data_IF_389611412895
#
_entry.id   IF_389611412895
#
_cell.length_a   1.000
_cell.length_b   1.000
_cell.length_c   1.000
_cell.angle_alpha   90.00
_cell.angle_beta   90.00
_cell.angle_gamma   90.00
#
_symmetry.space_group_name_H-M   'P 1'
#
loop_
_entity.id
_entity.type
_entity.pdbx_description
1 polymer ?
#
# COMPACT_ATOMS: atom_id res chain seq x y z
N UNK A 1 5.32 -30.82 -24.41
CA UNK A 1 4.07 -30.11 -23.97
C UNK A 1 3.56 -30.79 -22.62
N UNK A 2 3.40 -29.77 -21.92
CA UNK A 2 3.53 -29.98 -20.28
C UNK A 2 2.44 -31.09 -19.51
N UNK A 3 1.67 -31.57 -20.39
CA UNK A 3 1.06 -32.91 -20.29
C UNK A 3 -0.11 -32.60 -19.21
N UNK A 4 -0.14 -33.16 -17.99
CA UNK A 4 -1.57 -33.10 -17.36
C UNK A 4 -0.88 -32.58 -15.93
N UNK A 5 0.42 -32.07 -16.32
CA UNK A 5 1.56 -31.68 -14.91
C UNK A 5 1.18 -30.13 -14.69
N UNK A 6 0.58 -29.73 -15.67
CA UNK A 6 0.61 -27.98 -15.51
C UNK A 6 -0.97 -27.10 -14.62
N UNK A 7 -0.76 -26.51 -13.57
CA UNK A 7 -1.33 -26.19 -12.77
C UNK A 7 -0.85 -24.52 -13.03
N UNK A 8 -2.80 -24.33 -13.46
CA UNK A 8 -3.26 -22.67 -14.13
C UNK A 8 -3.75 -22.32 -12.53
N UNK A 9 -2.89 -21.08 -12.30
CA UNK A 9 -3.72 -20.42 -11.18
C UNK A 9 -3.79 -18.69 -11.25
N UNK A 10 -4.89 -18.39 -11.19
CA UNK A 10 -4.88 -17.28 -11.66
C UNK A 10 -4.80 -16.02 -10.07
N UNK A 11 -4.38 -15.31 -10.10
CA UNK A 11 -3.95 -14.47 -9.09
C UNK A 11 -4.33 -12.67 -9.24
N UNK A 12 -4.21 -12.29 -8.36
CA UNK A 12 -4.94 -10.35 -8.21
C UNK A 12 -3.86 -9.88 -7.85
N UNK A 13 -3.43 -8.60 -8.46
CA UNK A 13 -2.48 -7.65 -7.80
C UNK A 13 -3.03 -7.50 -6.48
N UNK A 14 -1.32 -7.64 -5.57
CA UNK A 14 -1.38 -7.62 -3.87
C UNK A 14 -2.09 -8.57 -3.34
N UNK A 15 -2.75 -9.73 -4.17
CA UNK A 15 -3.01 -11.15 -3.45
C UNK A 15 -2.42 -12.17 -3.88
N UNK A 16 -1.12 -11.93 -4.43
CA UNK A 16 -0.12 -13.11 -4.67
C UNK A 16 -0.28 -13.81 -3.40
N UNK A 17 0.04 -15.24 -3.85
CA UNK A 17 0.48 -15.99 -2.84
C UNK A 17 2.03 -16.33 -2.14
N UNK A 18 2.88 -16.99 -1.02
CA UNK A 18 3.83 -16.56 -0.66
C UNK A 18 4.51 -17.70 -1.83
N UNK A 19 4.48 -18.52 -2.47
CA UNK A 19 5.11 -19.64 -3.21
C UNK A 19 5.26 -18.65 -4.64
N UNK A 20 4.60 -17.84 -4.88
CA UNK A 20 4.48 -17.13 -6.22
C UNK A 20 5.87 -15.87 -5.80
N UNK A 21 5.51 -15.14 -4.65
CA UNK A 21 6.25 -14.15 -4.06
C UNK A 21 7.67 -14.55 -3.86
N UNK A 22 7.83 -15.85 -3.49
CA UNK A 22 9.15 -16.01 -3.38
C UNK A 22 9.97 -16.46 -4.46
N UNK A 23 9.75 -16.20 -5.69
CA UNK A 23 10.51 -15.87 -6.85
C UNK A 23 10.83 -14.62 -6.87
N UNK A 24 10.64 -13.57 -6.42
CA UNK A 24 11.18 -12.04 -7.04
C UNK A 24 12.27 -11.90 -5.39
N UNK A 25 12.56 -12.84 -4.49
CA UNK A 25 13.33 -12.67 -3.84
C UNK A 25 12.98 -11.33 -3.30
N UNK A 26 12.15 -10.70 -2.74
CA UNK A 26 11.92 -9.65 -2.25
C UNK A 26 11.86 -8.66 -3.25
N UNK A 27 12.00 -8.65 -4.44
CA UNK A 27 12.49 -7.59 -5.24
C UNK A 27 10.61 -7.66 -6.59
N UNK A 28 9.64 -7.28 -5.71
CA UNK A 28 8.42 -7.61 -6.60
C UNK A 28 8.09 -6.14 -6.29
N UNK A 29 8.26 -5.54 -7.84
CA UNK A 29 7.74 -4.38 -8.32
C UNK A 29 6.16 -3.63 -8.92
N UNK A 30 5.36 -3.19 -8.17
CA UNK A 30 4.50 -3.07 -8.84
C UNK A 30 3.76 -1.36 -9.29
N UNK A 31 3.58 -1.27 -10.79
CA UNK A 31 3.20 0.38 -11.44
C UNK A 31 2.10 0.14 -10.92
N UNK A 32 1.84 1.54 -11.47
CA UNK A 32 -0.12 2.45 -11.27
C UNK A 32 0.39 2.36 -13.11
N UNK A 33 -1.08 1.97 -13.55
CA UNK A 33 -1.32 1.78 -15.04
C UNK A 33 -1.36 0.99 -15.58
N UNK A 34 -1.48 1.18 -16.92
CA UNK A 34 -1.39 -0.34 -17.71
C UNK A 34 -0.01 -0.26 -18.73
N UNK A 35 0.18 -1.79 -19.07
CA UNK A 35 1.48 -1.22 -20.01
C UNK A 35 1.82 -0.98 -21.29
N UNK A 36 0.26 -1.06 -21.88
CA UNK A 36 0.11 -0.32 -23.15
C UNK A 36 -0.27 0.87 -23.22
N UNK A 37 -0.29 2.23 -22.06
CA UNK A 37 -0.31 3.27 -22.16
C UNK A 37 0.96 4.01 -22.16
N UNK A 38 2.38 3.03 -21.86
CA UNK A 38 3.66 3.88 -22.10
C UNK A 38 4.22 3.98 -23.51
N UNK A 39 3.59 3.19 -24.83
CA UNK A 39 4.01 2.78 -25.76
C UNK A 39 3.42 3.64 -27.22
N UNK A 40 2.68 4.54 -27.26
CA UNK A 40 2.06 5.53 -28.44
C UNK A 40 2.09 6.53 -28.37
N UNK A 41 2.47 7.47 -27.59
CA UNK A 41 2.68 9.05 -27.69
C UNK A 41 3.78 9.43 -27.73
N UNK A 42 4.53 9.94 -28.25
CA UNK A 42 5.86 10.49 -28.24
C UNK A 42 5.44 12.41 -27.68
N UNK A 43 4.25 12.70 -27.41
CA UNK A 43 3.74 13.59 -26.87
C UNK A 43 3.43 13.62 -25.04
N UNK A 44 3.86 12.86 -24.27
CA UNK A 44 3.32 12.59 -23.07
C UNK A 44 4.85 12.50 -22.18
N UNK A 45 4.55 13.56 -21.81
CA UNK A 45 5.74 14.05 -20.99
C UNK A 45 5.90 13.15 -19.89
N UNK A 46 7.26 12.78 -19.44
CA UNK A 46 7.44 11.92 -18.63
C UNK A 46 7.31 12.40 -17.26
N UNK A 47 6.82 11.70 -16.36
CA UNK A 47 6.23 12.21 -15.21
C UNK A 47 6.62 11.91 -13.90
N UNK A 48 6.22 12.28 -12.78
CA UNK A 48 7.63 11.82 -11.41
C UNK A 48 7.02 10.37 -11.12
N UNK A 49 7.71 9.83 -10.80
CA UNK A 49 7.11 8.50 -10.24
C UNK A 49 7.47 8.13 -9.14
N UNK A 50 6.73 7.52 -7.82
CA UNK A 50 7.15 7.80 -6.93
C UNK A 50 7.04 6.45 -6.44
N UNK A 51 7.57 5.53 -5.60
CA UNK A 51 7.38 4.20 -5.25
C UNK A 51 7.78 3.88 -3.42
N UNK A 52 6.93 3.15 -2.96
CA UNK A 52 6.79 2.98 -1.38
C UNK A 52 7.21 1.29 -1.45
N UNK A 53 8.25 0.83 -0.18
CA UNK A 53 8.49 -0.03 -0.33
C UNK A 53 8.14 -0.67 0.90
N UNK A 54 7.29 -1.42 1.39
CA UNK A 54 6.89 -1.61 2.46
C UNK A 54 6.47 -3.90 2.71
N UNK A 55 6.51 -4.13 3.70
CA UNK A 55 6.79 -5.59 4.17
C UNK A 55 5.21 -6.08 5.23
N UNK A 56 4.82 -6.64 4.97
CA UNK A 56 3.42 -6.52 5.59
C UNK A 56 3.07 -8.39 5.82
N UNK A 57 3.52 -8.22 7.03
CA UNK A 57 3.40 -9.66 7.58
C UNK A 57 4.88 -10.43 7.59
N UNK A 58 5.64 -9.92 6.98
CA UNK A 58 6.98 -10.59 6.71
C UNK A 58 7.53 -10.54 5.45
N UNK A 59 8.84 -10.56 5.41
CA UNK A 59 9.89 -10.29 4.24
C UNK A 59 9.33 -10.71 3.25
N UNK A 60 8.73 -12.06 2.69
CA UNK A 60 8.43 -12.31 1.98
C UNK A 60 6.93 -11.83 1.09
N UNK A 61 6.53 -10.96 2.26
CA UNK A 61 5.39 -10.39 1.49
C UNK A 61 6.02 -8.54 0.85
N UNK A 62 7.38 -8.44 1.07
CA UNK A 62 7.74 -6.88 0.76
C UNK A 62 7.32 -6.64 -0.47
N UNK A 63 6.69 -5.60 -0.81
CA UNK A 63 6.42 -4.85 -2.10
C UNK A 63 6.60 -3.47 -2.63
N UNK A 64 7.63 -3.44 -3.38
CA UNK A 64 7.95 -1.82 -3.82
C UNK A 64 6.36 -1.40 -4.91
N UNK A 65 5.30 -0.34 -4.14
CA UNK A 65 4.17 -0.34 -5.01
C UNK A 65 4.10 1.30 -5.37
N UNK A 66 4.50 1.89 -7.03
CA UNK A 66 4.02 2.88 -6.98
C UNK A 66 3.05 3.70 -6.67
N UNK A 67 3.02 4.74 -6.22
CA UNK A 67 1.91 5.48 -5.50
C UNK A 67 1.93 7.16 -6.18
N UNK A 68 1.17 7.95 -5.45
CA UNK A 68 0.79 9.44 -6.03
C UNK A 68 2.25 10.14 -5.00
N UNK A 69 2.87 10.88 -6.27
CA UNK A 69 4.15 11.77 -5.87
C UNK A 69 2.96 12.83 -4.83
N UNK A 70 3.14 12.76 -3.50
CA UNK A 70 2.37 13.48 -2.81
C UNK A 70 3.52 13.52 -1.17
N UNK A 71 4.31 14.50 -0.91
CA UNK A 71 4.68 14.58 -0.17
C UNK A 71 4.24 13.96 1.61
N UNK A 72 3.16 13.95 1.69
CA UNK A 72 2.26 13.38 2.91
C UNK A 72 2.37 12.03 2.48
N UNK A 73 2.23 11.42 1.84
CA UNK A 73 2.53 9.98 1.66
C UNK A 73 3.99 9.23 2.50
N UNK A 74 4.63 10.32 2.34
CA UNK A 74 5.99 9.72 2.92
C UNK A 74 6.03 9.53 5.03
N UNK A 75 6.58 8.26 5.00
CA UNK A 75 6.87 8.30 6.33
C UNK A 75 7.91 7.10 7.19
N UNK A 76 8.38 8.12 8.40
CA UNK A 76 10.08 8.28 8.64
C UNK A 76 9.77 6.38 8.81
N UNK A 77 9.08 6.18 9.08
CA UNK A 77 9.63 4.34 9.13
C UNK A 77 9.64 3.15 8.03
N UNK A 78 9.33 3.89 6.72
CA UNK A 78 9.68 3.36 5.26
C UNK A 78 10.49 4.01 4.16
N UNK A 79 10.93 3.35 3.78
CA UNK A 79 11.35 3.83 2.66
C UNK A 79 10.88 3.61 0.90
N UNK A 80 11.50 4.93 0.40
CA UNK A 80 10.78 5.42 -0.73
C UNK A 80 12.30 5.32 -2.07
N UNK A 81 11.53 5.45 -2.97
CA UNK A 81 12.51 5.75 -4.30
C UNK A 81 11.07 7.22 -5.31
N UNK A 82 11.70 8.10 -5.09
CA UNK A 82 11.50 9.40 -6.37
C UNK A 82 12.37 9.44 -7.56
N UNK A 83 11.65 9.13 -8.53
CA UNK A 83 12.14 9.28 -10.16
C UNK A 83 11.71 10.84 -10.27
N UNK A 84 12.27 11.62 -10.48
CA UNK A 84 12.03 13.22 -11.48
C UNK A 84 12.73 12.93 -12.56
N UNK A 85 12.05 12.74 -13.65
CA UNK A 85 12.60 13.48 -15.01
C UNK A 85 12.81 14.49 -15.21
N UNK A 86 13.81 14.51 -15.91
CA UNK A 86 14.47 16.08 -16.93
C UNK A 86 13.24 16.31 -17.93
N UNK A 87 12.93 17.37 -18.23
CA UNK A 87 12.33 17.88 -19.82
C UNK A 87 13.33 18.31 -20.32
N UNK A 88 13.54 17.01 -21.13
CA UNK A 88 15.01 16.83 -22.46
C UNK A 88 13.85 16.51 -23.51
N UNK A 89 13.90 16.78 -24.91
CA UNK A 89 13.00 16.86 -25.37
C UNK A 89 13.68 15.24 -26.34
N UNK A 90 14.79 15.18 -25.94
CA UNK A 90 15.15 13.71 -26.40
C UNK A 90 15.11 12.05 -25.96
N UNK A 91 14.99 11.38 -26.76
CA UNK A 91 14.53 10.01 -26.58
C UNK A 91 14.96 9.06 -25.44
N UNK A 92 15.98 9.97 -24.50
CA UNK A 92 16.70 9.19 -23.77
C UNK A 92 15.88 9.44 -22.50
N UNK A 93 15.27 8.62 -21.48
CA UNK A 93 14.89 8.84 -20.11
C UNK A 93 16.22 9.52 -19.61
N UNK A 94 16.09 10.70 -18.86
CA UNK A 94 16.88 11.17 -17.84
C UNK A 94 16.28 11.90 -17.20
N UNK A 95 16.56 12.24 -15.73
CA UNK A 95 16.21 12.24 -14.87
C UNK A 95 17.61 12.11 -13.79
N UNK A 96 16.68 12.38 -12.18
CA UNK A 96 16.93 12.48 -10.96
C UNK A 96 16.49 11.16 -10.13
N UNK A 97 17.38 10.13 -9.56
CA UNK A 97 16.50 8.85 -8.77
C UNK A 97 17.07 9.46 -7.61
N UNK A 98 15.84 9.63 -6.70
CA UNK A 98 16.29 10.14 -4.76
C UNK A 98 15.84 8.54 -4.50
N UNK A 99 16.44 7.69 -3.77
CA UNK A 99 16.67 6.74 -2.81
C UNK A 99 15.89 7.54 -1.27
N UNK A 100 14.72 7.50 -1.07
CA UNK A 100 15.02 8.25 0.21
C UNK A 100 14.86 7.56 1.32
N UNK A 101 15.42 7.39 2.47
CA UNK A 101 15.48 6.35 3.56
C UNK A 101 15.09 7.48 4.90
N UNK A 102 14.19 6.41 4.97
CA UNK A 102 12.94 7.16 6.37
C UNK A 102 13.87 6.97 7.76
N UNK A 103 14.33 7.76 9.25
CA UNK A 103 15.12 7.25 9.93
C UNK A 103 14.88 6.15 11.46
N UNK A 104 13.55 5.42 10.57
CA UNK A 104 13.21 4.36 11.45
C UNK A 104 13.00 3.43 10.31
N UNK A 105 13.43 3.78 9.55
CA UNK A 105 14.16 2.37 8.18
C UNK A 105 14.58 1.68 8.86
N UNK A 106 14.48 0.05 8.47
CA UNK A 106 15.91 -1.14 8.89
C UNK A 106 16.74 -0.82 8.16
N UNK A 107 18.14 -1.30 8.33
CA UNK A 107 19.31 -1.05 7.68
C UNK A 107 18.93 -2.40 6.56
N UNK A 108 18.00 -3.22 6.40
CA UNK A 108 17.77 -4.57 5.64
C UNK A 108 16.92 -3.81 4.20
N UNK A 109 15.79 -3.01 4.88
CA UNK A 109 15.19 -2.80 3.76
C UNK A 109 15.75 -1.23 3.48
N UNK A 110 16.57 -0.62 3.63
CA UNK A 110 17.57 0.60 3.45
C UNK A 110 18.44 -0.79 2.15
N UNK A 111 18.97 -1.07 2.32
CA UNK A 111 19.72 -1.92 1.43
C UNK A 111 18.89 -2.70 0.12
N UNK A 112 17.91 -3.13 0.67
CA UNK A 112 17.22 -3.94 -0.87
C UNK A 112 16.83 -2.73 -1.55
N UNK A 113 16.19 -1.69 -0.76
CA UNK A 113 15.69 -0.74 -1.61
C UNK A 113 16.76 0.28 -2.77
N UNK A 114 17.84 0.33 -1.86
CA UNK A 114 19.26 0.80 -2.84
C UNK A 114 19.39 -0.25 -3.78
N UNK A 115 19.36 -1.62 -3.46
CA UNK A 115 19.91 -2.70 -4.58
C UNK A 115 18.60 -2.53 -5.98
N UNK A 116 17.31 -2.59 -5.35
CA UNK A 116 16.20 -2.14 -6.59
C UNK A 116 16.42 -0.87 -7.03
N UNK A 117 16.53 0.22 -6.67
CA UNK A 117 17.25 1.18 -7.42
C UNK A 117 17.78 1.28 -8.49
N UNK A 118 19.02 0.67 -7.96
CA UNK A 118 20.00 0.39 -8.93
C UNK A 118 20.04 -0.56 -10.26
N UNK A 119 19.00 -1.52 -9.89
CA UNK A 119 18.87 -2.70 -10.66
C UNK A 119 17.66 -1.70 -12.07
N UNK A 120 16.59 -0.94 -11.15
CA UNK A 120 15.61 -0.61 -12.19
C UNK A 120 15.79 0.87 -12.95
N UNK A 121 16.89 1.44 -12.48
CA UNK A 121 17.05 2.84 -13.17
C UNK A 121 18.84 2.70 -13.52
N UNK A 122 19.29 1.19 -13.90
CA UNK A 122 20.80 1.56 -14.47
C UNK A 122 21.12 2.25 -16.19
N UNK A 123 20.66 3.58 -16.15
CA UNK A 123 20.76 4.17 -17.11
C UNK A 123 21.86 5.34 -17.12
N UNK A 124 23.06 5.43 -17.57
CA UNK A 124 24.07 6.82 -17.47
C UNK A 124 23.39 7.88 -17.78
N UNK A 125 21.81 8.29 -18.47
CA UNK A 125 21.26 9.74 -17.93
C UNK A 125 20.66 9.78 -17.38
N UNK A 126 20.72 8.50 -15.86
CA UNK A 126 19.97 8.52 -15.15
C UNK A 126 20.52 9.22 -13.53
N UNK A 127 20.71 10.48 -12.87
CA UNK A 127 21.48 9.97 -11.21
C UNK A 127 20.91 9.74 -10.49
N UNK A 128 21.67 8.63 -9.67
CA UNK A 128 20.81 7.95 -8.29
C UNK A 128 21.50 8.40 -6.80
N UNK A 129 20.56 9.12 -6.06
CA UNK A 129 21.24 9.82 -5.04
C UNK A 129 20.81 8.96 -4.00
N UNK A 130 21.48 8.44 -3.14
CA UNK A 130 20.32 8.54 -1.90
C UNK A 130 20.67 9.31 -0.78
N UNK A 131 19.00 9.52 0.09
CA UNK A 131 19.20 10.41 0.66
C UNK A 131 18.22 10.13 2.71
N UNK A 132 19.21 10.46 3.42
CA UNK A 132 18.86 10.17 4.50
C UNK A 132 17.22 11.14 4.89
N UNK A 133 16.53 11.03 6.02
CA UNK A 133 15.26 11.72 5.90
C UNK A 133 16.08 13.06 6.85
N UNK A 134 15.86 13.88 6.58
CA UNK A 134 16.37 15.56 6.88
C UNK A 134 17.16 15.94 5.79
N UNK A 135 17.79 15.27 4.68
CA UNK A 135 19.02 15.82 4.42
C UNK A 135 18.24 15.91 2.72
N UNK A 136 16.95 16.03 2.60
CA UNK A 136 16.46 16.22 1.22
C UNK A 136 16.82 17.76 0.88
N UNK A 137 17.17 17.79 -0.22
CA UNK A 137 17.40 18.87 -1.21
C UNK A 137 15.80 19.58 -1.32
N UNK A 138 16.30 21.30 -1.16
CA UNK A 138 15.14 22.29 -1.25
C UNK A 138 14.39 22.42 -2.31
N UNK A 139 14.99 21.99 -3.32
CA UNK A 139 14.29 22.22 -4.43
C UNK A 139 13.21 21.26 -5.31
N UNK A 140 14.49 20.59 -6.20
CA UNK A 140 13.77 19.43 -6.54
C UNK A 140 12.85 18.24 -6.16
N UNK A 141 13.36 17.80 -4.42
CA UNK A 141 12.63 16.56 -4.09
C UNK A 141 11.18 17.00 -3.63
N UNK A 142 11.04 18.29 -2.78
CA UNK A 142 9.65 19.01 -2.75
C UNK A 142 9.00 19.14 -3.89
N UNK A 143 9.51 20.21 -4.81
CA UNK A 143 8.40 20.44 -6.10
C UNK A 143 8.46 18.99 -6.58
N UNK A 144 9.12 18.17 -6.46
CA UNK A 144 8.44 16.57 -7.49
C UNK A 144 7.44 16.10 -6.72
N UNK A 145 6.98 15.79 -5.24
CA UNK A 145 6.37 16.18 -4.16
C UNK A 145 5.42 16.86 -3.84
N UNK A 146 4.84 17.86 -4.87
CA UNK A 146 3.73 18.43 -4.63
C UNK A 146 4.39 19.42 -3.65
N UNK A 147 5.66 19.78 -3.17
CA UNK A 147 5.63 21.02 -1.85
C UNK A 147 6.20 20.33 -0.87
N UNK A 148 6.24 20.84 0.06
CA UNK A 148 6.97 20.05 1.42
C UNK A 148 5.54 20.25 2.36
N UNK A 149 5.35 19.23 3.09
CA UNK A 149 4.05 18.57 3.79
C UNK A 149 4.07 17.79 5.47
N UNK A 150 3.58 18.45 6.02
CA UNK A 150 3.65 16.87 7.08
C UNK A 150 3.44 15.78 7.09
N UNK A 151 3.89 14.61 7.26
CA UNK A 151 4.17 13.25 7.20
C UNK A 151 4.33 12.75 8.24
N UNK A 152 3.63 11.33 8.00
CA UNK A 152 3.79 10.50 9.68
C UNK A 152 5.43 10.21 10.26
N UNK A 153 5.39 10.35 11.33
CA UNK A 153 6.73 9.84 11.52
C UNK A 153 6.94 8.26 12.30
N UNK A 154 5.83 7.43 12.41
CA UNK A 154 5.80 6.46 12.99
C UNK A 154 4.84 5.40 11.89
N UNK A 155 5.18 4.11 12.33
CA UNK A 155 4.10 3.12 11.50
C UNK A 155 3.94 2.06 12.49
N UNK A 156 3.83 2.48 13.89
CA UNK A 156 3.24 1.68 14.93
C UNK A 156 1.49 0.96 14.90
N UNK A 157 0.74 1.46 14.23
CA UNK A 157 0.07 0.41 13.34
C UNK A 157 0.27 -0.93 12.93
N UNK A 158 1.34 -0.98 12.20
CA UNK A 158 1.55 -2.04 11.85
C UNK A 158 1.64 -3.38 12.54
N UNK A 159 1.81 -2.84 13.85
CA UNK A 159 2.26 -3.73 14.82
C UNK A 159 0.66 -4.53 15.24
N UNK A 160 -0.52 -4.01 15.15
CA UNK A 160 -1.53 -4.41 15.28
C UNK A 160 -3.06 -4.29 14.74
N UNK A 161 -2.29 -3.80 13.14
CA UNK A 161 -3.22 -3.62 12.59
C UNK A 161 -4.05 -5.39 11.54
N UNK A 162 -5.53 -5.27 11.73
CA UNK A 162 -6.25 -6.52 11.47
C UNK A 162 -7.32 -6.18 10.82
N UNK A 163 -7.95 -6.82 9.71
CA UNK A 163 -9.14 -7.18 9.50
C UNK A 163 -9.56 -8.25 9.10
N UNK A 164 -11.15 -7.72 9.48
CA UNK A 164 -12.02 -8.85 9.78
C UNK A 164 -13.09 -8.77 8.76
N UNK A 165 -13.38 -10.02 7.80
CA UNK A 165 -14.63 -9.94 6.61
C UNK A 165 -15.61 -10.19 7.96
N UNK A 166 -16.84 -9.27 8.15
CA UNK A 166 -18.44 -9.96 8.24
C UNK A 166 -18.80 -9.69 7.48
N UNK A 167 -19.55 -11.25 6.87
CA UNK A 167 -20.27 -11.52 5.75
C UNK A 167 -21.31 -12.60 6.17
N UNK A 168 -22.45 -12.96 5.08
CA UNK A 168 -23.34 -13.56 5.37
C UNK A 168 -23.34 -14.66 4.34
N UNK A 169 -22.53 -14.58 3.53
CA UNK A 169 -22.57 -15.51 2.42
C UNK A 169 -22.57 -17.02 2.13
N UNK A 170 -22.79 -17.56 3.90
CA UNK A 170 -22.30 -18.77 4.16
C UNK A 170 -23.44 -19.25 4.38
N UNK A 171 -24.57 -18.08 3.98
CA UNK A 171 -26.48 -18.92 4.76
C UNK A 171 -26.75 -17.88 6.19
N UNK A 172 -25.24 -17.73 6.87
CA UNK A 172 -25.55 -17.45 8.16
C UNK A 172 -24.22 -16.25 8.22
N UNK A 173 -24.31 -15.44 9.57
CA UNK A 173 -23.57 -14.23 9.54
C UNK A 173 -22.02 -14.82 10.38
N UNK A 174 -21.11 -14.54 9.62
CA UNK A 174 -19.70 -14.77 10.30
C UNK A 174 -18.92 -13.67 10.31
N UNK A 175 -17.90 -13.83 11.39
CA UNK A 175 -16.79 -12.89 11.65
C UNK A 175 -15.16 -13.80 10.76
N UNK A 176 -14.55 -13.15 9.79
CA UNK A 176 -13.30 -14.04 9.79
C UNK A 176 -12.19 -12.80 9.68
N UNK A 177 -11.17 -13.20 9.90
CA UNK A 177 -9.93 -12.51 10.19
C UNK A 177 -9.19 -12.52 8.61
N UNK A 178 -8.68 -11.80 7.99
CA UNK A 178 -8.16 -12.04 6.60
C UNK A 178 -6.33 -11.64 7.33
N UNK A 179 -5.72 -12.61 5.91
CA UNK A 179 -4.40 -12.12 6.10
C UNK A 179 -3.56 -11.15 6.42
N UNK A 180 -2.47 -10.92 7.09
CA UNK A 180 -1.65 -9.70 7.60
C UNK A 180 -1.55 -9.01 6.49
N UNK A 181 -1.33 -9.48 5.07
CA UNK A 181 -0.78 -9.14 3.98
C UNK A 181 -2.36 -8.61 3.24
N UNK A 182 -3.06 -8.03 3.63
CA UNK A 182 -4.27 -7.71 3.13
C UNK A 182 -4.31 -6.40 2.17
N UNK A 183 -5.17 -6.35 1.22
CA UNK A 183 -4.90 -5.23 0.30
C UNK A 183 -6.16 -4.48 0.11
N UNK A 184 -6.37 -3.44 -0.81
CA UNK A 184 -7.58 -2.56 -0.94
C UNK A 184 -8.79 -3.30 -1.68
N UNK A 185 -8.04 -4.04 -2.23
CA UNK A 185 -9.22 -5.23 -2.87
C UNK A 185 -10.12 -5.92 -2.19
N UNK A 186 -9.31 -6.66 -0.93
CA UNK A 186 -9.87 -7.23 0.43
C UNK A 186 -11.16 -6.57 0.59
N UNK A 187 -11.42 -5.61 0.51
CA UNK A 187 -12.84 -4.26 0.75
C UNK A 187 -13.73 -4.77 -0.01
N UNK A 188 -14.73 -5.84 -0.02
CA UNK A 188 -15.82 -6.06 -1.13
C UNK A 188 -17.06 -5.26 -0.29
N UNK A 189 -17.51 -5.00 -1.60
CA UNK A 189 -18.57 -4.15 -1.76
C UNK A 189 -20.21 -4.79 -0.77
N UNK A 190 -19.98 -5.68 -1.02
CA UNK A 190 -21.31 -6.42 -0.72
C UNK A 190 -21.01 -6.99 1.04
N UNK A 191 -19.95 -6.65 1.35
CA UNK A 191 -19.45 -6.99 3.22
C UNK A 191 -19.38 -5.61 3.62
N UNK A 192 -19.18 -6.03 4.99
CA UNK A 192 -18.43 -4.91 5.96
C UNK A 192 -17.44 -5.27 6.36
N UNK A 193 -16.28 -4.37 6.69
CA UNK A 193 -15.04 -5.03 7.10
C UNK A 193 -14.58 -4.33 8.14
N UNK A 194 -14.08 -5.08 9.13
CA UNK A 194 -13.49 -4.33 10.72
C UNK A 194 -12.15 -4.32 10.41
N UNK A 195 -11.49 -2.98 10.26
CA UNK A 195 -10.12 -2.73 10.60
C UNK A 195 -10.04 -2.06 12.02
N UNK A 196 -9.04 -3.16 12.53
CA UNK A 196 -8.60 -2.51 14.05
C UNK A 196 -6.94 -1.76 13.96
N UNK A 197 -6.34 -1.19 14.00
CA UNK A 197 -5.00 -0.42 13.76
C UNK A 197 -4.59 -0.03 15.03
N UNK A 198 -5.09 -0.84 15.96
CA UNK A 198 -4.56 -0.63 17.42
C UNK A 198 -5.11 0.40 18.54
N UNK A 199 -5.21 1.59 17.70
CA UNK A 199 -5.89 2.86 18.76
C UNK A 199 -7.60 3.17 18.05
N UNK A 200 -7.66 2.78 16.98
CA UNK A 200 -9.18 2.92 16.42
C UNK A 200 -9.78 1.91 16.08
N UNK A 201 -10.86 1.20 15.47
CA UNK A 201 -11.49 0.37 15.19
C UNK A 201 -12.23 0.94 14.15
N UNK A 202 -12.19 0.43 12.48
CA UNK A 202 -13.24 1.32 11.65
C UNK A 202 -14.28 -0.09 11.62
N UNK A 203 -15.59 0.53 11.56
CA UNK A 203 -15.89 -0.44 10.64
C UNK A 203 -16.52 0.22 9.21
N UNK A 204 -16.21 -0.43 8.10
CA UNK A 204 -16.25 -0.28 7.07
C UNK A 204 -17.35 -0.98 6.19
N UNK A 205 -18.20 0.18 5.15
CA UNK A 205 -19.29 -0.12 4.99
C UNK A 205 -19.03 -0.22 3.47
N UNK A 206 -19.09 -1.80 2.71
CA UNK A 206 -19.44 -1.69 1.79
C UNK A 206 -20.85 -1.33 0.90
N UNK A 207 -20.86 -0.73 -0.63
CA UNK A 207 -21.57 -0.24 -0.75
C UNK A 207 -23.27 -0.70 -1.19
N UNK A 208 -22.81 -2.30 -1.01
CA UNK A 208 -24.10 -3.24 -0.89
C UNK A 208 -24.35 -3.80 -0.12
N UNK A 209 -23.74 -3.62 1.01
CA UNK A 209 -23.96 -4.65 2.33
C UNK A 209 -25.19 -4.31 2.86
N UNK A 210 -26.27 -5.12 3.35
CA UNK A 210 -27.42 -5.54 4.34
C UNK A 210 -27.35 -4.72 5.41
N UNK A 211 -28.58 -4.45 5.99
CA UNK A 211 -28.81 -3.58 7.16
C UNK A 211 -28.14 -4.85 8.15
N UNK A 212 -28.87 -5.75 7.86
CA UNK A 212 -28.72 -7.16 8.94
C UNK A 212 -27.34 -7.38 9.48
N UNK A 213 -26.32 -7.02 8.24
CA UNK A 213 -25.07 -7.27 8.17
C UNK A 213 -24.63 -6.21 9.24
N UNK A 214 -24.96 -4.90 8.76
CA UNK A 214 -24.40 -3.56 9.39
C UNK A 214 -24.58 -3.37 10.82
N UNK A 215 -26.21 -4.41 11.41
CA UNK A 215 -26.57 -4.53 12.72
C UNK A 215 -25.65 -5.24 13.42
N UNK A 216 -25.34 -6.29 13.06
CA UNK A 216 -24.20 -7.75 13.46
C UNK A 216 -22.78 -7.51 13.40
N UNK A 217 -22.60 -6.77 12.24
CA UNK A 217 -21.05 -6.34 12.46
C UNK A 217 -20.42 -5.16 13.68
N UNK A 218 -21.67 -4.33 13.78
CA UNK A 218 -21.48 -3.65 14.91
C UNK A 218 -21.48 -3.77 15.97
N UNK A 219 -22.47 -4.60 16.39
CA UNK A 219 -22.57 -5.59 17.77
C UNK A 219 -21.22 -6.42 17.45
N UNK A 220 -20.41 -7.01 16.75
CA UNK A 220 -19.51 -7.76 16.53
C UNK A 220 -18.21 -7.31 16.92
N UNK A 221 -18.23 -5.87 16.91
CA UNK A 221 -17.22 -4.15 17.27
C UNK A 221 -17.08 -4.23 17.78
N UNK A 222 -18.48 -3.72 19.06
CA UNK A 222 -18.52 -3.30 20.06
C UNK A 222 -17.88 -4.68 21.08
N UNK A 223 -18.22 -5.87 20.55
CA UNK A 223 -17.76 -7.00 21.52
C UNK A 223 -16.32 -7.17 21.39
N UNK A 224 -15.84 -7.39 20.10
CA UNK A 224 -14.07 -6.91 20.02
C UNK A 224 -13.30 -6.25 21.40
N UNK A 225 -14.32 -4.58 20.87
CA UNK A 225 -13.81 -3.79 21.52
C UNK A 225 -13.45 -3.81 23.07
N UNK A 226 -14.65 -4.59 23.32
CA UNK A 226 -14.58 -4.96 24.86
C UNK A 226 -14.14 -5.70 25.26
N UNK A 227 -13.57 -6.98 24.30
CA UNK A 227 -12.49 -8.38 24.87
C UNK A 227 -11.40 -7.47 24.96
N UNK A 228 -10.86 -6.04 24.05
CA UNK A 228 -9.69 -5.53 23.95
C UNK A 228 -9.37 -4.54 25.09
N UNK A 229 -10.30 -4.31 25.42
CA UNK A 229 -10.18 -3.14 26.82
C UNK A 229 -9.83 -4.19 27.77
N UNK A 230 -10.50 -6.00 28.21
CA UNK A 230 -9.97 -6.42 28.86
C UNK A 230 -8.12 -6.97 28.85
N UNK A 231 -7.91 -7.24 27.45
CA UNK A 231 -6.39 -7.75 27.24
C UNK A 231 -5.40 -6.96 27.52
N UNK A 232 -6.06 -5.50 26.66
CA UNK A 232 -4.80 -4.66 26.45
C UNK A 232 -5.30 -3.44 27.58
N UNK A 233 -5.67 -3.03 28.49
CA UNK A 233 -6.15 -2.21 29.20
C UNK A 233 -5.41 -0.57 28.74
N UNK A 234 -4.45 -0.65 28.74
CA UNK A 234 -3.57 0.39 28.42
C UNK A 234 -3.75 1.02 27.07
N UNK A 235 -4.21 0.41 26.10
CA UNK A 235 -4.50 0.53 24.73
C UNK A 235 -5.86 1.21 24.64
N UNK A 236 -6.69 1.67 24.93
CA UNK A 236 -8.35 2.15 24.48
C UNK A 236 -8.50 2.06 23.25
N UNK A 237 -9.66 1.38 22.66
CA UNK A 237 -9.78 1.40 21.35
C UNK A 237 -11.14 2.28 20.92
N UNK A 238 -11.24 3.39 19.67
CA UNK A 238 -12.29 3.88 19.32
C UNK A 238 -12.89 3.74 18.50
N UNK A 239 -13.78 3.55 18.24
CA UNK A 239 -14.70 2.77 16.76
C UNK A 239 -15.56 3.54 16.26
N UNK A 240 -15.21 3.70 14.50
CA UNK A 240 -14.99 4.80 13.54
C UNK A 240 -16.17 4.14 12.76
N UNK A 241 -16.74 5.05 12.08
CA UNK A 241 -17.55 4.42 10.86
C UNK A 241 -17.11 4.99 9.61
N UNK A 242 -16.90 4.32 8.64
CA UNK A 242 -16.52 4.71 7.55
C UNK A 242 -17.01 4.15 6.14
N UNK A 243 -17.32 4.57 5.03
CA UNK A 243 -17.87 4.68 3.87
C UNK A 243 -16.87 4.17 2.68
N UNK A 244 -17.20 3.60 1.78
CA UNK A 244 -16.58 3.31 0.40
C UNK A 244 -16.83 4.74 -0.46
N UNK A 245 -15.42 5.04 0.01
CA UNK A 245 -15.54 6.43 -0.85
C UNK A 245 -14.82 8.00 -0.13
N UNK A 246 -14.96 7.64 1.18
CA UNK A 246 -15.43 8.37 2.63
C UNK A 246 -14.12 7.65 3.39
N UNK A 247 -13.12 6.90 3.32
CA UNK A 247 -12.14 6.68 3.96
C UNK A 247 -10.59 7.96 4.37
N UNK A 248 -10.96 7.93 5.71
CA UNK A 248 -9.75 8.71 6.22
C UNK A 248 -8.38 8.59 6.17
N UNK A 249 -7.35 9.27 6.61
CA UNK A 249 -5.69 8.74 6.16
C UNK A 249 -5.44 7.88 7.00
N UNK A 250 -6.07 7.70 9.01
CA UNK A 250 -6.01 7.01 9.74
C UNK A 250 -6.45 5.28 9.23
N UNK A 251 -7.13 5.22 7.86
CA UNK A 251 -7.76 4.06 7.48
C UNK A 251 -7.16 3.73 6.60
N UNK A 252 -6.97 4.48 5.59
CA UNK A 252 -5.93 4.19 4.21
C UNK A 252 -4.53 3.93 4.59
N UNK A 253 -4.10 4.26 5.32
CA UNK A 253 -2.78 4.15 5.55
C UNK A 253 -2.25 2.88 6.06
N UNK A 254 -3.64 1.51 6.69
CA UNK A 254 -3.54 0.53 6.63
C UNK A 254 -3.00 -0.20 5.75
N UNK A 255 -3.80 -0.12 4.30
CA UNK A 255 -3.20 -0.27 3.06
C UNK A 255 -1.97 0.04 2.46
N UNK A 256 -1.45 -0.91 2.03
CA UNK A 256 0.01 -0.30 1.38
C UNK A 256 -0.74 -0.29 -0.38
N UNK A 257 -0.24 1.25 -0.80
CA UNK A 257 -0.50 1.56 -2.06
C UNK A 257 -2.32 1.91 -2.27
N UNK A 258 -2.77 2.53 -1.78
CA UNK A 258 -3.77 2.84 -1.56
C UNK A 258 -4.10 4.18 -2.99
N UNK A 259 -5.20 3.44 -3.68
CA UNK A 259 -5.58 4.20 -4.30
C UNK A 259 -7.45 4.86 -5.18
N UNK A 260 -7.72 5.60 -6.02
CA UNK A 260 -9.49 5.35 -6.05
C UNK A 260 -10.13 3.72 -6.13
N UNK A 261 -10.37 3.51 -5.33
CA UNK A 261 -11.48 2.29 -5.89
C UNK A 261 -11.29 2.04 -7.23
N UNK A 262 -11.27 0.62 -7.83
CA UNK A 262 -11.48 0.27 -9.20
C UNK A 262 -12.99 0.38 -9.50
N UNK A 263 -13.17 1.24 -11.03
CA UNK A 263 -14.85 0.71 -11.40
C UNK A 263 -14.78 -0.35 -12.40
N UNK A 264 -15.88 -0.87 -12.09
CA UNK A 264 -16.28 -1.49 -13.21
C UNK A 264 -15.90 -1.30 -15.05
N UNK A 265 -15.70 -2.20 -15.75
CA UNK A 265 -15.35 -1.51 -17.33
C UNK A 265 -16.80 -1.26 -17.54
N UNK A 266 -17.09 -0.07 -18.45
CA UNK A 266 -18.22 0.14 -19.23
C UNK A 266 -18.61 -0.68 -20.04
#
# INVERSE_FOLDING_TARGET
MFGEELEVVRIHQQQENLKFMAHFKRKFIIHIGKRKDKSKDSNIKPVVEFFHLRSNGGALCTRLIQIQPDATNLNSAFCYILYVPFDIKDEAQSGIVYVWLGSKSTPEEAKLIQEIAEKMFNNPWVSLQILNEGEEPENFFWVALGGRKAYETNADFMNYTRLFRCSNEKGYFTVAEKCTDFCQDDLADDDIMILDNGEQVFLWLGSKCSEVEIKLAYKSAQVYIQHLRIKQPERSRKLFLTLKNKESKRFTKCFHGWSSHKSAPE
#
